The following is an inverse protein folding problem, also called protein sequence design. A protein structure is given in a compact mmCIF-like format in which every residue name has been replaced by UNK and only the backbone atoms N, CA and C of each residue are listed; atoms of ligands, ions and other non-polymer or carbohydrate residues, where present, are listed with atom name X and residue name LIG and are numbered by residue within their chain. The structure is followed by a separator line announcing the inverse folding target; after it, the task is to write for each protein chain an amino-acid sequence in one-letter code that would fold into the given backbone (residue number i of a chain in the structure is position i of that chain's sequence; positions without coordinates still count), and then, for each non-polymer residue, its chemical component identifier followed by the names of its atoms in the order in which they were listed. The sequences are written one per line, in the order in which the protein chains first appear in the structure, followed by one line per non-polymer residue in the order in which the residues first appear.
data_IF_068765126918
#
_entry.id   IF_068765126918
#
_cell.length_a   1.000
_cell.length_b   1.000
_cell.length_c   1.000
_cell.angle_alpha   90.00
_cell.angle_beta   90.00
_cell.angle_gamma   90.00
#
_symmetry.space_group_name_H-M   'P 1'
#
loop_
_entity.id
_entity.type
_entity.pdbx_description
1 polymer ?
#
# COMPACT_ATOMS: atom_id res chain seq x y z
N UNK A 1 -36.99 30.04 -23.87
CA UNK A 1 -36.34 30.58 -22.55
C UNK A 1 -35.86 29.96 -21.46
N UNK A 2 -34.53 29.58 -21.26
CA UNK A 2 -34.19 28.20 -20.90
C UNK A 2 -34.14 28.10 -19.38
N UNK A 3 -33.64 26.45 -19.06
CA UNK A 3 -32.78 26.74 -17.58
C UNK A 3 -32.72 25.24 -17.19
N UNK A 4 -32.45 24.14 -17.78
CA UNK A 4 -31.77 22.73 -17.38
C UNK A 4 -29.93 22.48 -18.02
N UNK A 5 -29.36 23.17 -17.19
CA UNK A 5 -28.43 22.10 -17.77
C UNK A 5 -28.05 20.84 -17.10
N UNK A 6 -28.26 19.68 -18.62
CA UNK A 6 -27.68 18.32 -18.09
C UNK A 6 -26.31 18.35 -18.55
N UNK A 7 -25.76 17.82 -17.20
CA UNK A 7 -24.56 17.48 -17.36
C UNK A 7 -24.11 15.56 -17.91
N UNK A 8 -23.57 16.13 -19.42
CA UNK A 8 -23.25 14.87 -20.22
C UNK A 8 -21.65 13.90 -19.29
N UNK A 9 -21.69 12.89 -19.40
CA UNK A 9 -20.29 12.41 -18.96
C UNK A 9 -19.36 12.53 -20.18
N UNK A 10 -18.34 13.47 -20.42
CA UNK A 10 -17.49 13.41 -21.51
C UNK A 10 -16.90 12.12 -21.77
N UNK A 11 -17.32 11.49 -22.63
CA UNK A 11 -16.37 9.75 -22.56
C UNK A 11 -15.51 10.48 -23.44
N UNK A 12 -14.17 9.39 -22.18
CA UNK A 12 -12.59 10.04 -22.81
C UNK A 12 -12.79 8.38 -23.70
N UNK A 13 -12.06 9.76 -24.95
CA UNK A 13 -12.13 8.97 -26.44
C UNK A 13 -10.26 7.91 -25.78
N UNK A 14 -10.88 5.97 -26.63
CA UNK A 14 -9.86 5.53 -26.50
C UNK A 14 -8.46 5.80 -27.04
N UNK A 15 -7.95 6.37 -26.57
CA UNK A 15 -6.08 6.76 -26.93
C UNK A 15 -5.55 6.03 -25.72
N UNK A 16 -5.25 4.45 -26.26
CA UNK A 16 -4.44 4.01 -25.23
C UNK A 16 -2.82 4.53 -25.01
N UNK A 17 -2.35 5.13 -24.40
CA UNK A 17 -1.31 5.51 -23.54
C UNK A 17 -0.32 4.48 -23.20
N UNK A 18 0.56 4.78 -24.81
CA UNK A 18 1.74 3.82 -24.82
C UNK A 18 2.86 4.73 -24.10
N UNK A 19 2.51 4.17 -22.78
CA UNK A 19 4.33 4.38 -21.53
C UNK A 19 5.26 3.40 -22.08
N UNK A 20 5.86 4.09 -23.38
CA UNK A 20 6.79 3.61 -24.26
C UNK A 20 8.32 3.93 -23.88
N UNK A 21 8.64 5.14 -23.30
CA UNK A 21 10.18 5.42 -22.47
C UNK A 21 10.03 4.51 -21.32
N UNK A 22 11.02 3.99 -20.72
CA UNK A 22 11.74 3.02 -19.26
C UNK A 22 12.43 4.53 -18.84
N UNK A 23 11.79 4.49 -17.56
CA UNK A 23 12.00 5.52 -16.41
C UNK A 23 12.37 5.17 -15.25
N UNK A 24 12.99 5.59 -14.36
CA UNK A 24 13.86 5.32 -12.92
C UNK A 24 12.54 5.94 -12.16
N UNK A 25 12.21 4.97 -11.36
CA UNK A 25 11.15 5.30 -10.11
C UNK A 25 11.82 5.06 -9.31
N UNK A 26 11.56 5.93 -8.08
CA UNK A 26 11.56 5.79 -6.82
C UNK A 26 10.40 5.03 -5.78
N UNK A 27 10.93 3.94 -5.34
CA UNK A 27 9.29 3.43 -4.39
C UNK A 27 9.95 3.66 -2.98
N UNK A 28 9.39 4.42 -2.24
CA UNK A 28 9.46 5.40 -0.73
C UNK A 28 8.62 3.95 0.05
N UNK A 29 9.45 2.86 0.46
CA UNK A 29 8.19 2.26 1.24
C UNK A 29 8.54 2.52 3.28
N UNK A 30 7.16 2.64 3.60
CA UNK A 30 7.73 2.92 4.61
C UNK A 30 6.63 2.77 5.55
N UNK A 31 6.07 1.52 6.18
CA UNK A 31 5.40 1.10 7.26
C UNK A 31 6.05 -0.37 8.00
N UNK A 32 6.41 -0.07 8.85
CA UNK A 32 6.01 -1.23 10.16
C UNK A 32 6.67 -2.73 9.52
N UNK A 33 7.14 -3.10 9.46
CA UNK A 33 8.50 -3.73 9.71
C UNK A 33 9.58 -4.05 8.85
N UNK A 34 10.63 -4.17 9.43
CA UNK A 34 11.99 -4.34 9.16
C UNK A 34 12.19 -4.76 7.57
N UNK A 35 11.29 -5.93 7.63
CA UNK A 35 11.38 -6.93 6.69
C UNK A 35 10.16 -6.82 5.94
N UNK A 36 10.15 -5.52 5.31
CA UNK A 36 9.58 -5.59 3.72
C UNK A 36 10.07 -6.61 3.12
N UNK A 37 8.93 -7.25 3.01
CA UNK A 37 8.58 -8.80 2.10
C UNK A 37 8.64 -10.35 2.49
N UNK A 38 7.97 -10.04 3.65
CA UNK A 38 7.28 -11.10 4.30
C UNK A 38 5.57 -11.45 4.19
N UNK A 39 5.35 -12.67 3.70
CA UNK A 39 4.06 -12.43 3.58
C UNK A 39 3.03 -12.77 4.58
N UNK A 40 3.10 -11.09 6.00
CA UNK A 40 2.46 -10.82 7.27
C UNK A 40 0.92 -9.91 6.50
N UNK A 41 1.51 -9.08 5.79
CA UNK A 41 0.92 -7.77 5.85
C UNK A 41 0.89 -7.58 4.00
N UNK A 42 -0.41 -7.75 3.65
CA UNK A 42 -1.10 -7.30 2.17
C UNK A 42 -1.02 -6.13 1.55
N UNK A 43 0.00 -4.74 2.00
CA UNK A 43 0.52 -3.73 1.78
C UNK A 43 1.99 -3.96 1.42
N UNK A 44 2.60 -4.69 2.25
CA UNK A 44 4.27 -5.12 1.39
C UNK A 44 4.19 -6.04 0.11
N UNK A 45 3.20 -6.86 0.54
CA UNK A 45 2.82 -8.10 -0.83
C UNK A 45 2.65 -6.91 -1.98
N UNK A 46 1.59 -5.88 -1.89
CA UNK A 46 1.13 -5.59 -3.53
C UNK A 46 2.39 -4.30 -3.65
N UNK A 47 2.86 -3.61 -2.77
CA UNK A 47 4.21 -2.59 -2.81
C UNK A 47 5.38 -3.83 -4.03
N UNK A 48 5.30 -4.64 -3.36
CA UNK A 48 6.49 -5.63 -4.35
C UNK A 48 5.86 -6.35 -5.75
N UNK A 49 5.09 -6.17 -5.93
CA UNK A 49 3.97 -7.06 -6.89
C UNK A 49 4.01 -5.60 -8.42
N UNK A 50 4.07 -4.02 -7.65
CA UNK A 50 4.10 -3.22 -8.33
C UNK A 50 5.50 -3.21 -8.63
N UNK A 51 6.55 -2.52 -8.14
CA UNK A 51 7.93 -2.78 -7.98
C UNK A 51 8.34 -3.80 -9.09
N UNK A 52 7.79 -5.19 -9.06
CA UNK A 52 8.37 -6.14 -9.65
C UNK A 52 7.79 -6.21 -11.30
N UNK A 53 6.53 -5.30 -11.46
CA UNK A 53 5.99 -5.11 -12.52
C UNK A 53 6.31 -4.09 -13.16
N UNK A 54 6.54 -3.10 -12.95
CA UNK A 54 7.77 -1.75 -13.17
C UNK A 54 8.93 -2.15 -13.76
N UNK A 55 9.30 -3.24 -12.55
CA UNK A 55 10.81 -3.82 -13.20
C UNK A 55 10.90 -4.65 -14.86
N UNK A 56 9.82 -5.41 -14.63
CA UNK A 56 9.75 -6.00 -15.67
C UNK A 56 9.00 -5.34 -16.95
N UNK A 57 8.70 -4.57 -16.79
CA UNK A 57 8.16 -3.22 -17.85
C UNK A 57 9.34 -2.34 -18.31
N UNK A 58 10.81 -2.84 -17.94
CA UNK A 58 11.65 -2.48 -18.11
C UNK A 58 12.27 -0.82 -17.33
N UNK A 59 11.46 -0.42 -16.46
CA UNK A 59 11.62 0.56 -15.01
C UNK A 59 13.15 0.12 -14.26
N UNK A 60 13.48 0.93 -13.69
CA UNK A 60 14.42 0.85 -12.83
C UNK A 60 13.71 1.45 -11.29
N UNK A 61 13.83 0.56 -10.69
CA UNK A 61 13.31 0.97 -9.33
C UNK A 61 14.40 0.61 -8.17
N UNK A 62 14.13 1.44 -7.12
CA UNK A 62 14.91 1.08 -5.75
C UNK A 62 14.05 1.68 -4.84
N UNK A 63 13.96 0.78 -3.66
CA UNK A 63 13.22 0.78 -2.87
C UNK A 63 13.79 1.00 -1.97
N UNK A 64 13.32 2.02 -1.05
CA UNK A 64 13.69 2.36 0.25
C UNK A 64 12.50 2.11 1.73
N UNK A 65 13.62 1.03 2.18
CA UNK A 65 12.58 0.18 3.18
C UNK A 65 13.58 0.64 4.49
N UNK A 66 12.80 0.34 5.65
CA UNK A 66 13.76 0.41 7.02
C UNK A 66 14.43 -0.95 7.29
N UNK A 67 15.92 -0.73 7.83
CA UNK A 67 16.88 -2.15 7.88
C UNK A 67 16.10 -2.98 9.11
N UNK A 68 16.08 -4.15 9.04
CA UNK A 68 15.96 -5.67 9.67
C UNK A 68 17.44 -6.09 10.35
N UNK A 69 16.87 -6.07 11.80
CA UNK A 69 18.09 -6.85 12.82
C UNK A 69 17.88 -8.26 12.40
N UNK A 70 19.02 -9.18 12.96
CA UNK A 70 18.64 -10.06 13.57
C UNK A 70 18.07 -11.15 14.34
N UNK A 71 17.33 -9.48 14.93
CA UNK A 71 16.38 -10.13 16.04
C UNK A 71 15.13 -10.17 15.57
N UNK A 72 14.46 -9.37 14.48
CA UNK A 72 13.11 -9.25 13.83
C UNK A 72 13.38 -10.45 13.34
N UNK A 73 14.33 -10.73 12.26
CA UNK A 73 14.00 -12.61 11.84
C UNK A 73 13.95 -13.62 12.51
N UNK A 74 14.57 -13.45 13.90
CA UNK A 74 14.27 -14.57 14.71
C UNK A 74 12.72 -14.41 15.44
N UNK A 75 11.82 -13.37 15.82
CA UNK A 75 10.76 -12.94 15.84
C UNK A 75 9.75 -13.26 15.05
N UNK A 76 10.27 -13.48 13.40
CA UNK A 76 9.03 -14.16 12.33
C UNK A 76 9.50 -15.35 12.08
N UNK A 77 10.30 -15.83 12.88
CA UNK A 77 10.82 -17.41 12.47
C UNK A 77 11.61 -17.57 11.06
N UNK A 78 12.42 -16.57 10.66
CA UNK A 78 12.32 -16.37 9.13
C UNK A 78 14.11 -16.56 9.12
N UNK A 79 14.56 -17.03 8.06
CA UNK A 79 15.78 -16.97 7.29
C UNK A 79 16.18 -15.29 7.02
N UNK A 80 17.33 -14.83 7.43
CA UNK A 80 17.94 -13.68 7.34
C UNK A 80 18.59 -13.85 5.49
N UNK A 81 17.30 -13.50 5.24
CA UNK A 81 17.16 -13.25 3.72
C UNK A 81 16.60 -12.34 2.94
N UNK A 82 17.27 -11.15 1.83
CA UNK A 82 16.27 -10.41 1.10
C UNK A 82 15.47 -10.93 -0.02
N UNK A 83 14.18 -10.34 0.11
CA UNK A 83 13.07 -10.83 -0.56
C UNK A 83 14.03 -10.92 -2.51
N UNK A 84 13.12 -11.89 -3.25
CA UNK A 84 13.41 -11.94 -4.81
C UNK A 84 12.58 -10.85 -5.38
N UNK A 85 13.43 -9.54 -5.32
CA UNK A 85 12.32 -8.31 -6.12
C UNK A 85 12.77 -8.19 -7.60
N UNK A 86 12.93 -9.60 -8.59
CA UNK A 86 12.66 -9.75 -9.90
C UNK A 86 14.00 -8.33 -10.59
N UNK A 87 13.93 -8.20 -11.61
CA UNK A 87 14.48 -7.42 -12.39
C UNK A 87 14.38 -6.23 -12.45
N UNK A 88 15.83 -5.35 -12.56
CA UNK A 88 15.89 -3.70 -12.37
C UNK A 88 14.88 -3.44 -11.37
N UNK A 89 14.96 -3.85 -9.91
CA UNK A 89 14.64 -3.66 -8.25
C UNK A 89 16.05 -3.82 -7.82
N UNK A 90 16.36 -3.01 -6.83
CA UNK A 90 17.03 -2.48 -5.82
C UNK A 90 16.11 -2.66 -4.73
N UNK A 91 16.96 -2.92 -3.32
CA UNK A 91 16.12 -2.95 -2.53
C UNK A 91 17.27 -1.92 -0.93
N UNK A 92 17.46 -1.11 -1.38
CA UNK A 92 18.19 0.18 0.20
C UNK A 92 17.45 0.21 1.17
N UNK A 93 18.55 -0.51 2.15
CA UNK A 93 17.72 -0.21 3.47
C UNK A 93 18.47 0.76 4.20
N UNK A 94 17.51 1.40 5.09
CA UNK A 94 17.47 3.37 6.07
C UNK A 94 17.66 2.58 7.68
N UNK A 95 18.73 3.30 7.92
CA UNK A 95 18.64 3.30 10.02
C UNK A 95 16.88 3.64 10.41
N UNK A 96 16.66 2.90 11.09
CA UNK A 96 15.18 2.88 11.68
C UNK A 96 15.50 2.63 13.15
N UNK A 97 14.10 3.30 13.98
CA UNK A 97 14.11 2.90 15.47
C UNK A 97 13.11 1.67 15.73
N UNK A 98 13.02 1.12 16.22
CA UNK A 98 12.17 -0.07 16.92
C UNK A 98 11.05 0.51 17.42
N UNK A 99 9.46 0.65 17.10
CA UNK A 99 8.49 1.42 17.96
C UNK A 99 7.42 0.19 18.25
N UNK A 100 6.51 0.48 19.60
CA UNK A 100 6.14 -0.42 20.41
C UNK A 100 4.75 -0.40 19.26
N UNK A 101 4.51 -2.16 19.29
CA UNK A 101 3.50 -2.40 18.42
C UNK A 101 2.77 -3.45 18.84
N UNK A 102 1.58 -3.98 18.43
CA UNK A 102 1.42 -5.52 18.58
C UNK A 102 1.71 -6.83 18.46
N UNK A 103 2.87 -6.47 17.09
CA UNK A 103 3.63 -7.64 16.35
C UNK A 103 5.47 -7.47 17.26
N UNK A 104 5.50 -6.32 17.66
CA UNK A 104 6.76 -5.83 18.30
C UNK A 104 7.89 -5.47 17.04
N UNK A 105 7.45 -5.32 15.38
CA UNK A 105 7.83 -5.72 14.49
C UNK A 105 8.06 -4.35 13.93
N UNK A 106 7.16 -3.55 14.38
CA UNK A 106 7.14 -1.84 13.82
C UNK A 106 8.20 -1.23 13.63
N UNK A 107 8.62 -0.53 12.78
CA UNK A 107 9.99 0.11 12.75
C UNK A 107 9.63 1.61 12.01
N UNK A 108 10.18 2.98 12.50
CA UNK A 108 10.22 3.87 12.16
C UNK A 108 11.49 4.21 11.23
N UNK A 109 11.05 4.86 10.23
CA UNK A 109 12.25 5.48 9.53
C UNK A 109 12.54 6.72 10.25
N UNK A 110 13.68 7.40 10.92
CA UNK A 110 13.82 8.58 10.92
C UNK A 110 13.92 10.10 10.15
N UNK A 111 13.38 10.80 9.89
CA UNK A 111 13.67 11.96 9.05
C UNK A 111 14.62 12.54 8.86
N UNK A 112 15.53 12.48 8.05
CA UNK A 112 16.78 13.51 8.62
C UNK A 112 16.67 14.52 7.61
N UNK A 113 15.84 14.25 6.27
CA UNK A 113 15.66 15.42 5.76
C UNK A 113 16.95 15.36 4.72
N UNK A 114 17.79 14.49 4.65
CA UNK A 114 18.63 14.66 4.23
C UNK A 114 19.15 13.18 2.93
N UNK A 115 18.70 12.60 2.86
CA UNK A 115 18.51 11.02 2.03
C UNK A 115 18.57 11.09 0.90
N UNK A 116 17.75 12.46 0.29
CA UNK A 116 17.80 13.17 -1.00
C UNK A 116 19.05 12.79 -1.80
N UNK A 117 20.48 12.87 -1.28
CA UNK A 117 21.90 12.62 -1.48
C UNK A 117 22.06 10.90 -2.03
N UNK A 118 21.41 10.27 -1.21
CA UNK A 118 21.89 8.82 -1.87
C UNK A 118 20.92 8.45 -2.95
N UNK A 119 19.92 9.46 -3.39
CA UNK A 119 19.53 9.35 -4.49
C UNK A 119 19.78 10.02 -5.83
N UNK A 120 20.80 10.77 -5.73
CA UNK A 120 21.55 11.45 -6.85
C UNK A 120 22.27 10.46 -7.75
N UNK A 121 22.76 9.80 -7.14
CA UNK A 121 23.56 8.46 -8.63
C UNK A 121 22.48 8.18 -9.42
N UNK A 122 21.16 7.84 -8.72
CA UNK A 122 19.81 7.04 -9.37
C UNK A 122 19.17 7.88 -10.17
N UNK A 123 19.07 9.37 -10.06
CA UNK A 123 18.48 10.37 -10.53
C UNK A 123 16.91 9.91 -10.76
N UNK A 124 16.10 10.02 -10.08
CA UNK A 124 14.79 9.26 -10.61
C UNK A 124 14.19 10.68 -11.02
N UNK A 125 13.23 10.09 -12.18
CA UNK A 125 11.65 10.77 -12.83
C UNK A 125 11.03 11.00 -11.88
N UNK A 126 10.72 10.17 -11.10
CA UNK A 126 9.09 9.82 -10.23
C UNK A 126 9.65 9.24 -8.87
N UNK A 127 9.32 10.09 -7.64
CA UNK A 127 9.16 9.13 -6.56
C UNK A 127 7.95 9.20 -5.86
N UNK A 128 8.03 7.89 -5.57
CA UNK A 128 6.45 7.25 -5.29
C UNK A 128 6.64 6.74 -3.77
N UNK A 129 5.51 7.26 -3.13
CA UNK A 129 5.47 6.97 -1.28
C UNK A 129 4.41 6.01 -1.02
N UNK A 130 4.45 5.36 -0.27
CA UNK A 130 3.46 4.26 0.31
C UNK A 130 3.42 4.47 1.80
N UNK A 131 3.19 5.66 2.53
CA UNK A 131 3.41 6.35 3.98
C UNK A 131 3.76 7.82 3.83
N UNK A 132 2.86 8.49 4.45
CA UNK A 132 2.66 9.66 4.90
C UNK A 132 3.73 10.06 5.94
N UNK A 133 4.68 9.29 6.95
CA UNK A 133 5.91 9.54 7.98
C UNK A 133 6.66 9.25 7.62
N UNK A 134 7.87 9.35 8.03
CA UNK A 134 9.29 8.55 7.80
C UNK A 134 9.65 8.77 6.42
N UNK A 135 9.55 7.40 5.53
CA UNK A 135 9.87 7.44 4.08
C UNK A 135 9.53 8.62 3.78
N UNK A 136 8.10 9.09 4.02
CA UNK A 136 6.89 9.69 3.47
C UNK A 136 7.39 11.45 3.42
N UNK A 137 7.76 11.71 4.43
CA UNK A 137 8.15 12.95 4.63
C UNK A 137 9.38 13.00 3.73
N UNK A 138 10.88 12.37 3.97
CA UNK A 138 11.77 12.05 3.11
C UNK A 138 11.69 12.13 1.54
N UNK A 139 10.78 11.36 1.01
CA UNK A 139 10.19 11.24 -0.12
C UNK A 139 9.82 12.72 -0.22
N UNK A 140 8.95 13.84 0.52
CA UNK A 140 8.86 15.00 -0.09
C UNK A 140 9.86 15.75 0.16
N UNK A 141 10.64 15.90 1.16
CA UNK A 141 12.19 16.11 1.10
C UNK A 141 12.99 16.32 -0.31
N UNK A 142 13.16 14.72 -0.39
CA UNK A 142 13.92 14.51 -1.67
C UNK A 142 13.09 14.80 -3.27
N UNK A 143 11.88 14.96 -3.30
CA UNK A 143 11.34 15.32 -4.31
C UNK A 143 11.53 17.54 -4.74
N UNK A 144 11.65 18.09 -3.40
CA UNK A 144 12.16 19.11 -2.94
C UNK A 144 13.52 19.43 -3.74
N UNK A 145 14.43 18.43 -3.41
CA UNK A 145 15.88 18.76 -3.83
C UNK A 145 16.06 18.34 -4.94
N UNK A 146 15.58 17.17 -5.65
CA UNK A 146 15.64 16.73 -7.16
C UNK A 146 14.64 17.26 -8.14
N UNK A 147 13.84 18.41 -8.05
CA UNK A 147 12.68 18.38 -8.84
C UNK A 147 12.06 17.59 -9.37
N UNK A 148 11.45 16.27 -8.57
CA UNK A 148 10.65 15.19 -9.33
C UNK A 148 9.51 15.59 -8.60
N UNK A 149 8.41 14.73 -9.64
CA UNK A 149 6.99 14.33 -8.91
C UNK A 149 6.78 13.04 -7.76
N UNK A 150 6.19 13.65 -7.04
CA UNK A 150 5.85 12.83 -5.94
C UNK A 150 4.34 11.95 -6.14
N UNK A 151 4.41 10.94 -6.25
CA UNK A 151 2.94 9.90 -6.29
C UNK A 151 3.00 9.56 -4.90
N UNK A 152 2.01 9.41 -3.95
CA UNK A 152 1.22 9.32 -2.73
C UNK A 152 0.28 8.33 -2.68
N UNK A 153 0.80 7.17 -2.54
CA UNK A 153 -0.03 5.96 -2.28
C UNK A 153 -1.07 5.70 -0.60
N UNK A 154 -2.33 6.16 -0.16
CA UNK A 154 -2.71 5.82 0.61
C UNK A 154 -3.40 4.51 1.10
N UNK A 155 -2.46 3.85 1.82
CA UNK A 155 -3.21 2.32 1.81
C UNK A 155 -4.51 2.05 3.14
N UNK A 156 -4.16 3.66 4.26
CA UNK A 156 -5.48 3.79 5.28
C UNK A 156 -6.48 4.07 5.44
N UNK A 157 -7.40 3.69 5.83
CA UNK A 157 -8.83 4.09 6.13
C UNK A 157 -7.96 5.12 7.65
N UNK A 158 -8.13 5.77 7.74
CA UNK A 158 -7.60 6.50 9.32
C UNK A 158 -8.56 6.78 10.24
N UNK A 159 -10.12 6.78 10.00
CA UNK A 159 -10.74 6.68 10.86
C UNK A 159 -11.18 5.31 11.30
N UNK A 160 -10.89 4.21 10.44
CA UNK A 160 -10.73 2.77 11.02
C UNK A 160 -9.44 2.47 11.99
N UNK A 161 -8.32 3.44 11.69
CA UNK A 161 -7.19 3.37 12.63
C UNK A 161 -6.86 3.16 13.62
N UNK A 162 -7.64 4.75 13.88
CA UNK A 162 -7.66 5.42 15.27
C UNK A 162 -8.40 4.73 16.49
N UNK A 163 -9.84 4.34 16.01
CA UNK A 163 -10.10 2.76 16.53
C UNK A 163 -9.25 2.01 17.65
N UNK A 164 -8.15 2.10 17.16
CA UNK A 164 -6.97 0.96 17.71
C UNK A 164 -5.99 1.69 18.67
N UNK A 165 -5.88 3.16 18.64
CA UNK A 165 -5.32 3.73 19.87
C UNK A 165 -5.95 4.28 20.92
N UNK A 166 -5.35 3.95 22.46
CA UNK A 166 -6.14 4.29 23.71
C UNK A 166 -6.62 5.93 23.66
N UNK A 167 -6.08 6.55 22.53
CA UNK A 167 -6.31 8.16 22.22
C UNK A 167 -7.52 7.76 21.19
N UNK A 168 -8.91 7.86 22.32
CA UNK A 168 -9.94 6.91 21.34
C UNK A 168 -11.09 8.35 20.64
N UNK A 169 -10.71 9.86 20.61
CA UNK A 169 -11.40 10.98 21.17
C UNK A 169 -11.29 10.97 19.83
N UNK A 170 -12.67 11.51 19.13
CA UNK A 170 -13.09 12.39 17.86
C UNK A 170 -12.24 12.85 17.32
N UNK A 171 -11.73 14.07 18.17
CA UNK A 171 -10.45 15.04 17.89
C UNK A 171 -9.45 14.58 17.15
N UNK A 172 -8.39 13.46 17.48
CA UNK A 172 -7.79 12.81 17.61
C UNK A 172 -7.50 12.19 15.98
N UNK A 173 -8.65 11.96 15.66
CA UNK A 173 -8.57 11.38 14.38
C UNK A 173 -9.43 12.18 13.38
N UNK A 174 -9.46 13.29 13.34
CA UNK A 174 -9.88 14.55 12.49
C UNK A 174 -8.37 15.56 12.52
N UNK A 175 -8.20 15.16 13.65
CA UNK A 175 -6.86 15.84 13.39
C UNK A 175 -5.31 14.70 12.82
N UNK A 176 -5.37 13.94 12.66
CA UNK A 176 -4.81 12.56 12.43
C UNK A 176 -5.09 13.01 10.73
N UNK A 177 -6.67 12.97 10.66
CA UNK A 177 -6.87 12.87 9.07
C UNK A 177 -6.93 14.03 7.91
N UNK A 178 -6.49 16.00 9.06
CA UNK A 178 -6.10 16.77 8.31
C UNK A 178 -4.43 16.26 8.19
N UNK A 179 -3.70 15.96 9.06
CA UNK A 179 -2.47 16.08 8.90
C UNK A 179 -1.89 14.60 7.83
N UNK A 180 -2.43 13.60 7.39
CA UNK A 180 -2.51 12.80 6.12
C UNK A 180 -3.00 13.41 5.31
N UNK A 181 -3.87 14.16 5.07
CA UNK A 181 -4.41 14.55 3.55
C UNK A 181 -3.64 16.07 3.57
N UNK A 182 -3.22 16.44 4.56
CA UNK A 182 -2.01 17.39 4.37
C UNK A 182 -1.06 17.23 3.61
N UNK A 183 -0.60 16.08 4.36
CA UNK A 183 0.71 15.38 3.67
C UNK A 183 0.57 15.08 2.17
N UNK A 184 -0.89 14.36 1.58
CA UNK A 184 -0.94 13.95 0.62
C UNK A 184 -1.24 15.24 -0.20
N UNK A 185 -1.67 16.38 -0.20
CA UNK A 185 -2.11 17.24 -0.79
C UNK A 185 -0.18 17.53 -1.22
N UNK A 186 0.78 17.55 -0.69
CA UNK A 186 1.83 17.63 -1.56
C UNK A 186 2.31 16.90 -2.55
N UNK A 187 1.59 16.09 -2.60
CA UNK A 187 1.75 15.26 -3.87
C UNK A 187 1.52 15.74 -5.22
N UNK A 188 1.85 14.95 -6.73
CA UNK A 188 1.37 15.27 -7.48
C UNK A 188 0.11 14.27 -8.00
N UNK A 189 0.30 13.31 -7.63
CA UNK A 189 -0.79 12.63 -7.51
C UNK A 189 -0.90 11.37 -6.68
N UNK A 190 -2.60 11.37 -6.31
CA UNK A 190 -2.84 10.31 -4.98
C UNK A 190 -3.14 9.27 -5.70
N UNK A 191 -2.86 7.97 -5.22
CA UNK A 191 -3.88 6.49 -5.01
C UNK A 191 -4.10 5.94 -3.75
N UNK A 192 -5.07 5.65 -4.06
CA UNK A 192 -5.61 4.32 -2.88
C UNK A 192 -6.45 3.05 -3.56
N UNK A 193 -6.37 1.99 -2.59
CA UNK A 193 -6.69 0.89 -3.54
C UNK A 193 -8.34 0.64 -3.32
N UNK A 194 -8.99 1.83 -2.65
CA UNK A 194 -10.32 1.79 -3.06
C UNK A 194 -10.84 3.38 -2.22
N UNK A 195 -12.19 3.33 -2.78
CA UNK A 195 -12.98 4.65 -2.97
C UNK A 195 -13.20 5.36 -1.21
N UNK A 196 -13.44 4.16 -0.62
CA UNK A 196 -13.08 4.49 0.97
C UNK A 196 -12.62 5.15 1.47
N UNK A 197 -11.09 5.27 1.00
CA UNK A 197 -10.13 5.71 1.22
C UNK A 197 -9.85 7.25 0.84
N UNK A 198 -10.28 7.26 -0.58
CA UNK A 198 -10.43 8.58 -1.05
C UNK A 198 -11.32 9.48 -0.25
N UNK A 199 -12.81 9.12 -0.43
CA UNK A 199 -13.97 9.90 0.03
C UNK A 199 -13.80 10.32 1.62
N UNK A 200 -12.72 9.70 2.55
CA UNK A 200 -12.44 9.92 3.37
C UNK A 200 -11.13 11.07 3.57
N UNK A 201 -10.39 11.14 2.63
CA UNK A 201 -9.58 12.46 2.53
C UNK A 201 -10.23 13.65 1.83
N UNK A 202 -10.75 13.16 0.82
CA UNK A 202 -11.67 14.01 0.09
C UNK A 202 -12.41 15.01 1.54
N UNK A 203 -13.49 13.85 2.45
CA UNK A 203 -13.84 15.17 3.48
C UNK A 203 -12.89 15.92 4.31
N UNK A 204 -11.52 15.57 4.16
CA UNK A 204 -10.87 16.11 4.64
C UNK A 204 -9.77 17.10 4.10
N UNK A 205 -10.49 17.26 2.81
CA UNK A 205 -9.33 18.71 2.11
C UNK A 205 -8.72 18.14 1.18
N UNK A 206 -8.94 16.91 0.45
CA UNK A 206 -7.67 16.26 -0.73
C UNK A 206 -8.10 17.15 -2.01
N UNK A 207 -7.06 17.90 -2.37
CA UNK A 207 -7.40 18.89 -3.87
C UNK A 207 -6.72 18.40 -5.01
N UNK A 208 -5.64 17.91 -4.46
CA UNK A 208 -4.78 16.60 -5.63
C UNK A 208 -5.69 15.85 -6.41
N UNK A 209 -5.03 15.58 -7.88
CA UNK A 209 -5.78 14.63 -8.64
C UNK A 209 -5.43 13.35 -8.00
N UNK A 210 -6.45 12.26 -7.83
CA UNK A 210 -6.49 11.07 -6.70
C UNK A 210 -7.15 10.16 -7.86
N UNK A 211 -6.61 8.84 -8.03
CA UNK A 211 -7.24 7.86 -8.62
C UNK A 211 -7.10 6.55 -7.52
N UNK A 212 -8.66 5.45 -7.95
CA UNK A 212 -8.35 4.80 -7.33
C UNK A 212 -8.13 3.71 -8.07
N UNK A 213 -7.07 2.90 -7.12
CA UNK A 213 -6.19 1.70 -8.41
C UNK A 213 -6.10 0.54 -7.15
N UNK A 214 -6.75 -0.56 -7.41
CA UNK A 214 -6.81 -1.69 -6.70
C UNK A 214 -5.51 -2.31 -6.50
N UNK A 215 -5.29 -3.26 -4.98
CA UNK A 215 -3.85 -3.49 -5.18
C UNK A 215 -3.87 -4.82 -6.16
N UNK A 216 -2.90 -5.48 -6.88
CA UNK A 216 -2.39 -6.60 -7.64
C UNK A 216 -2.56 -7.78 -6.82
N UNK A 217 -2.79 -9.07 -7.45
CA UNK A 217 -3.29 -9.95 -6.85
C UNK A 217 -1.89 -10.98 -7.93
N UNK A 218 -0.99 -11.78 -7.12
CA UNK A 218 -0.96 -12.76 -8.22
C UNK A 218 -1.59 -13.90 -9.15
N UNK A 219 -1.76 -13.79 -10.11
CA UNK A 219 -2.76 -14.60 -10.93
C UNK A 219 -2.05 -15.58 -11.52
N UNK A 220 -0.67 -15.98 -11.24
CA UNK A 220 -0.40 -17.31 -11.41
C UNK A 220 -0.66 -18.14 -10.24
N UNK A 221 -0.72 -17.75 -9.26
CA UNK A 221 -0.73 -18.65 -7.60
C UNK A 221 -2.39 -18.71 -7.82
N UNK A 222 -3.25 -17.32 -7.31
CA UNK A 222 -4.67 -17.28 -7.51
C UNK A 222 -5.08 -17.17 -8.99
N UNK A 223 -5.29 -18.91 -9.47
CA UNK A 223 -6.14 -18.88 -10.73
C UNK A 223 -7.20 -19.80 -9.89
N UNK A 224 -8.29 -19.93 -10.66
CA UNK A 224 -9.36 -21.52 -11.14
C UNK A 224 -8.62 -22.54 -11.29
N UNK A 225 -8.83 -23.41 -10.75
CA UNK A 225 -8.54 -24.54 -10.17
C UNK A 225 -9.17 -25.84 -11.39
N UNK A 226 -8.82 -27.18 -11.82
CA UNK A 226 -9.64 -28.06 -12.48
C UNK A 226 -10.78 -28.33 -11.42
N UNK A 227 -11.93 -28.51 -11.45
CA UNK A 227 -13.00 -28.99 -11.35
C UNK A 227 -12.63 -31.18 -10.50
N UNK A 228 -11.98 -31.37 -11.14
CA UNK A 228 -11.23 -32.52 -10.49
C UNK A 228 -10.35 -32.20 -9.35
N UNK A 229 -9.29 -31.22 -9.34
CA UNK A 229 -8.78 -30.66 -8.30
C UNK A 229 -9.91 -29.98 -6.97
N UNK A 230 -10.65 -29.50 -7.27
CA UNK A 230 -11.66 -28.48 -6.41
C UNK A 230 -12.58 -29.75 -6.38
N UNK A 231 -13.09 -30.67 -6.68
CA UNK A 231 -13.45 -32.54 -6.01
C UNK A 231 -12.55 -32.86 -4.82
N UNK A 232 -11.45 -33.13 -5.00
CA UNK A 232 -10.76 -33.57 -4.49
C UNK A 232 -10.85 -32.84 -2.71
N UNK A 233 -10.40 -31.24 -3.19
CA UNK A 233 -10.38 -30.34 -1.94
C UNK A 233 -12.11 -31.15 -1.15
N UNK A 234 -12.95 -30.10 -1.64
CA UNK A 234 -14.14 -30.83 -1.12
C UNK A 234 -14.40 -32.25 -0.39
N UNK A 235 -13.93 -32.67 -1.01
CA UNK A 235 -13.91 -34.49 -0.38
C UNK A 235 -12.71 -34.43 0.83
N UNK A 236 -11.61 -34.04 0.55
CA UNK A 236 -10.83 -33.98 1.57
C UNK A 236 -11.14 -33.52 3.13
N UNK A 237 -11.93 -32.07 2.91
CA UNK A 237 -12.27 -31.04 3.88
C UNK A 237 -14.00 -31.36 4.63
N UNK A 238 -14.62 -32.29 3.56
CA UNK A 238 -15.98 -32.67 4.15
C UNK A 238 -16.99 -31.83 3.77
N UNK A 239 -16.58 -30.69 2.28
CA UNK A 239 -17.15 -29.26 1.73
C UNK A 239 -18.51 -29.99 0.82
N UNK A 240 -19.29 -29.41 1.42
CA UNK A 240 -20.69 -29.92 0.09
C UNK A 240 -20.70 -29.02 -1.30
N UNK A 241 -21.29 -29.50 -2.45
CA UNK A 241 -20.85 -28.67 -3.39
C UNK A 241 -21.23 -27.63 -3.82
N UNK A 242 -22.23 -27.21 -2.59
CA UNK A 242 -22.21 -25.08 -2.42
C UNK A 242 -21.46 -24.91 -0.98
N UNK A 243 -20.22 -24.44 -1.65
CA UNK A 243 -19.85 -24.00 0.01
C UNK A 243 -19.06 -22.34 -0.34
N UNK A 244 -19.40 -21.88 0.93
CA UNK A 244 -19.23 -20.19 0.85
C UNK A 244 -17.52 -20.13 1.73
N UNK A 245 -16.73 -19.78 1.33
CA UNK A 245 -15.73 -19.63 2.26
C UNK A 245 -15.14 -17.97 2.65
N UNK A 246 -14.73 -18.03 3.64
CA UNK A 246 -14.59 -16.57 4.16
C UNK A 246 -12.71 -16.94 4.44
N UNK A 247 -11.67 -15.89 3.79
CA UNK A 247 -10.27 -16.17 4.16
C UNK A 247 -9.78 -14.71 4.56
N UNK A 248 -9.56 -14.25 6.19
CA UNK A 248 -9.47 -12.97 6.58
C UNK A 248 -9.18 -13.11 7.91
N UNK A 249 -8.62 -12.10 8.32
CA UNK A 249 -8.31 -11.93 10.22
C UNK A 249 -8.92 -12.04 10.70
N UNK A 250 -9.76 -12.93 11.70
CA UNK A 250 -10.59 -12.78 12.56
C UNK A 250 -10.01 -11.34 13.65
N UNK A 251 -10.93 -9.91 13.21
CA UNK A 251 -9.83 -8.59 13.66
C UNK A 251 -11.76 -7.73 14.05
N UNK A 252 -11.89 -6.70 15.01
CA UNK A 252 -12.68 -6.14 15.00
C UNK A 252 -12.97 -5.17 14.23
N UNK A 253 -12.05 -4.89 13.08
CA UNK A 253 -12.00 -3.98 11.51
C UNK A 253 -13.01 -5.14 10.70
N UNK A 254 -12.61 -6.03 10.95
CA UNK A 254 -13.42 -7.42 9.28
C UNK A 254 -14.81 -7.51 9.48
N UNK A 255 -15.41 -6.68 10.93
CA UNK A 255 -16.50 -6.67 11.10
C UNK A 255 -17.33 -8.32 10.83
N UNK A 256 -16.71 -9.25 11.62
CA UNK A 256 -17.65 -10.92 11.35
C UNK A 256 -18.61 -11.08 11.02
N UNK A 257 -19.36 -9.60 10.79
CA UNK A 257 -20.84 -10.30 10.12
C UNK A 257 -21.51 -11.45 9.13
N UNK A 258 -19.76 -12.07 8.54
CA UNK A 258 -20.62 -13.15 7.99
C UNK A 258 -20.69 -14.29 8.78
N UNK A 259 -19.76 -14.26 10.19
CA UNK A 259 -20.25 -15.34 10.64
C UNK A 259 -21.25 -15.48 12.20
N UNK A 260 -21.36 -14.27 12.23
CA UNK A 260 -23.21 -14.32 12.39
C UNK A 260 -24.05 -14.08 11.95
N UNK A 261 -24.45 -13.69 10.20
CA UNK A 261 -25.82 -14.19 9.48
C UNK A 261 -25.63 -15.36 8.91
N UNK A 262 -24.80 -16.37 9.41
CA UNK A 262 -24.97 -17.96 9.30
C UNK A 262 -25.12 -18.31 10.52
N UNK A 263 -25.27 -17.73 11.84
CA UNK A 263 -25.52 -18.39 13.25
C UNK A 263 -27.03 -17.67 13.05
N UNK A 264 -27.47 -16.84 12.45
CA UNK A 264 -28.92 -16.10 12.61
C UNK A 264 -29.35 -17.17 11.32
N UNK A 265 -29.00 -17.86 10.82
CA UNK A 265 -30.26 -19.09 9.66
C UNK A 265 -30.16 -20.23 10.37
N UNK A 266 -30.33 -20.67 11.52
CA UNK A 266 -30.57 -22.35 11.96
C UNK A 266 -32.31 -21.87 12.94
#
# INVERSE_FOLDING_TARGET
MPGGAGHHPGGLSAQGQRCRAAGRVTSCVSRYSPTVFIPSWGIQDSVLAECRELGRRGHQVVIFAPHATAHDYKLMGLARAEADVGTNVEVRRLFSLPVPSSTGQSRLLVPTGRRWRQLLPFAPDIIHTHTFLGAGLEALSAARHLDVPVVGTNHWAIGEFCGYTPFSAPFFRDVSLRAVTRFYNHCAMVTAPSHSVTDEMCAFGLSRPYRVISNPVDTDRFRPQTDARRAVLKRAYGFSQSTIVYAGRLADEKKNRCVDSFAASD
#
